data_IF_210927992293
#
_entry.id   IF_210927992293
#
_cell.length_a   1.000
_cell.length_b   1.000
_cell.length_c   1.000
_cell.angle_alpha   90.00
_cell.angle_beta   90.00
_cell.angle_gamma   90.00
#
_symmetry.space_group_name_H-M   'P 1'
#
loop_
_entity.id
_entity.type
_entity.pdbx_description
1 polymer ?
#
# COMPACT_ATOMS: atom_id res chain seq x y z
N UNK A 1 39.11 3.60 27.88
CA UNK A 1 38.07 3.43 26.93
C UNK A 1 38.62 2.90 25.57
N UNK A 2 38.54 1.48 25.60
CA UNK A 2 39.00 0.54 24.20
C UNK A 2 38.05 1.02 22.94
N UNK A 3 39.22 1.70 21.60
CA UNK A 3 38.63 2.25 20.49
C UNK A 3 37.39 1.47 19.69
N UNK A 4 37.15 -0.64 20.06
CA UNK A 4 36.73 -1.38 19.18
C UNK A 4 35.50 -1.05 20.23
N UNK A 5 35.08 -1.02 21.18
CA UNK A 5 34.07 -0.45 21.49
C UNK A 5 32.20 -0.05 21.08
N UNK A 6 33.62 1.22 20.43
CA UNK A 6 32.57 2.67 19.80
C UNK A 6 32.10 2.23 18.14
N UNK A 7 33.21 1.09 17.46
CA UNK A 7 33.00 0.54 15.89
C UNK A 7 31.71 -0.49 16.11
N UNK A 8 31.39 -1.51 17.27
CA UNK A 8 30.57 -2.06 17.41
C UNK A 8 28.85 -1.29 17.92
N UNK A 9 28.73 -0.47 18.25
CA UNK A 9 27.73 0.65 18.37
C UNK A 9 27.39 1.50 17.21
N UNK A 10 28.60 1.94 15.91
CA UNK A 10 27.89 2.08 14.91
C UNK A 10 27.91 1.19 13.75
N UNK A 11 27.87 0.10 13.65
CA UNK A 11 27.33 -1.15 12.60
C UNK A 11 26.16 -1.70 13.54
N UNK A 12 25.71 -2.02 14.53
CA UNK A 12 24.33 -1.90 15.11
C UNK A 12 23.51 -0.36 14.76
N UNK A 13 23.92 0.63 15.09
CA UNK A 13 23.16 1.82 14.36
C UNK A 13 23.05 2.07 12.97
N UNK A 14 23.96 1.52 11.93
CA UNK A 14 23.82 1.12 10.61
C UNK A 14 22.77 0.21 10.18
N UNK A 15 22.67 -1.15 10.61
CA UNK A 15 22.05 -2.11 10.27
C UNK A 15 20.40 -1.38 11.26
N UNK A 16 19.98 -1.24 11.98
CA UNK A 16 18.70 -0.41 12.60
C UNK A 16 18.12 0.17 11.75
N UNK A 17 19.08 1.10 11.16
CA UNK A 17 18.41 2.41 10.16
C UNK A 17 18.32 1.76 9.10
N UNK A 18 19.22 0.56 8.16
CA UNK A 18 18.43 -0.24 7.39
C UNK A 18 17.32 -0.84 7.34
N UNK A 19 16.93 -1.66 8.53
CA UNK A 19 15.67 -2.38 8.50
C UNK A 19 14.43 -0.92 8.90
N UNK A 20 14.78 -0.29 9.80
CA UNK A 20 13.73 1.08 9.71
C UNK A 20 13.13 1.52 8.50
N UNK A 21 13.72 2.48 7.52
CA UNK A 21 13.58 2.25 6.09
C UNK A 21 12.91 1.46 5.37
N UNK A 22 13.33 0.52 5.52
CA UNK A 22 12.33 -1.27 4.85
C UNK A 22 10.80 -1.07 5.24
N UNK A 23 10.62 -0.97 6.10
CA UNK A 23 9.19 -1.12 7.48
C UNK A 23 8.34 0.41 7.05
N UNK A 24 9.00 1.50 6.51
CA UNK A 24 8.26 2.71 6.14
C UNK A 24 7.56 2.78 4.72
N UNK A 25 8.40 1.77 4.02
CA UNK A 25 7.33 1.73 2.45
C UNK A 25 6.11 0.89 2.48
N UNK A 26 6.14 0.22 3.64
CA UNK A 26 4.93 -0.56 4.05
C UNK A 26 3.43 0.03 4.02
N UNK A 27 3.48 1.46 4.47
CA UNK A 27 2.66 2.18 4.93
C UNK A 27 1.63 2.86 3.77
N UNK A 28 0.45 1.65 2.85
CA UNK A 28 -0.15 1.71 2.19
C UNK A 28 -1.43 1.06 2.66
N UNK A 29 -2.67 1.41 3.09
CA UNK A 29 -3.66 0.84 3.98
C UNK A 29 -4.33 0.09 3.08
N UNK A 30 -4.42 -1.36 3.84
CA UNK A 30 -5.55 -2.22 3.01
C UNK A 30 -6.84 -1.79 2.70
N UNK A 31 -7.53 -2.52 1.85
CA UNK A 31 -9.07 -2.50 1.37
C UNK A 31 -9.78 -2.21 2.44
N UNK A 32 -9.86 -2.97 3.98
CA UNK A 32 -10.44 -2.99 5.01
C UNK A 32 -10.18 -1.49 6.02
N UNK A 33 -9.12 -1.29 5.43
CA UNK A 33 -8.90 -0.17 6.85
C UNK A 33 -9.19 1.37 5.82
N UNK A 34 -9.07 1.37 4.53
CA UNK A 34 -9.31 2.69 3.40
C UNK A 34 -10.89 2.67 3.04
N UNK A 35 -11.87 1.22 3.54
CA UNK A 35 -12.76 1.15 3.70
C UNK A 35 -13.65 2.45 4.32
N UNK A 36 -14.49 3.13 3.92
CA UNK A 36 -15.32 4.72 3.96
C UNK A 36 -16.68 4.58 4.01
N UNK A 37 -17.27 3.82 2.66
CA UNK A 37 -18.86 3.19 2.09
C UNK A 37 -18.60 2.56 1.42
N UNK A 38 -19.95 2.18 0.81
CA UNK A 38 -20.09 1.30 -0.60
C UNK A 38 -19.90 2.17 -1.99
N UNK A 39 -19.34 1.47 -2.93
CA UNK A 39 -18.39 1.91 -4.15
C UNK A 39 -17.55 1.20 -4.88
N UNK A 40 -16.60 2.30 -5.30
CA UNK A 40 -15.75 1.85 -6.80
C UNK A 40 -14.51 2.32 -5.97
N UNK A 41 -13.21 1.66 -5.60
CA UNK A 41 -12.65 1.51 -5.38
C UNK A 41 -11.02 1.31 -6.31
N UNK A 42 -10.18 2.52 -6.16
CA UNK A 42 -8.92 2.80 -6.80
C UNK A 42 -7.99 1.73 -6.24
N UNK A 43 -7.98 0.59 -6.80
CA UNK A 43 -7.13 -0.60 -5.89
C UNK A 43 -6.06 -1.21 -6.87
N UNK A 44 -4.84 -1.39 -6.07
CA UNK A 44 -3.74 -2.74 -6.84
C UNK A 44 -3.96 -3.96 -5.95
N UNK A 45 -3.97 -4.84 -7.08
CA UNK A 45 -3.80 -6.12 -7.21
C UNK A 45 -3.27 -6.71 -6.05
N UNK A 46 -3.98 -7.77 -5.34
CA UNK A 46 -3.08 -9.37 -4.23
C UNK A 46 -1.47 -9.78 -5.05
N UNK A 47 -1.46 -9.74 -6.47
CA UNK A 47 -0.79 -10.47 -6.92
C UNK A 47 0.72 -9.48 -6.94
N UNK A 48 0.51 -8.02 -7.10
CA UNK A 48 1.34 -6.68 -7.24
C UNK A 48 1.56 -6.70 -6.17
N UNK A 49 0.87 -6.80 -5.34
CA UNK A 49 1.33 -6.11 -3.63
C UNK A 49 1.45 -7.17 -2.38
N UNK A 50 3.01 -7.37 -1.95
CA UNK A 50 2.66 -8.69 -1.19
C UNK A 50 2.07 -7.72 0.19
N UNK A 51 1.18 -8.51 0.69
CA UNK A 51 0.41 -8.39 2.22
C UNK A 51 -1.24 -7.33 1.47
N UNK A 52 -1.96 -7.87 0.17
CA UNK A 52 -3.13 -7.49 0.26
C UNK A 52 -3.47 -6.51 -0.59
N UNK A 53 -4.53 -6.17 -1.20
CA UNK A 53 -4.89 -4.65 -2.12
C UNK A 53 -4.93 -4.05 -1.27
N UNK A 54 -4.03 -2.90 -2.12
CA UNK A 54 -3.73 -1.70 -1.58
C UNK A 54 -4.71 -0.54 -2.03
N UNK A 55 -5.76 0.26 -1.56
CA UNK A 55 -6.25 1.34 -1.51
C UNK A 55 -5.73 2.66 -1.90
N UNK A 56 -6.11 3.50 -3.35
CA UNK A 56 -5.23 4.65 -3.59
C UNK A 56 -6.30 5.89 -3.62
N UNK A 57 -7.55 5.22 -3.76
CA UNK A 57 -8.93 6.45 -3.64
C UNK A 57 -10.17 5.59 -3.64
N UNK A 58 -11.14 5.90 -3.68
CA UNK A 58 -12.59 6.09 -3.12
C UNK A 58 -13.35 6.50 -2.47
N UNK A 59 -14.91 6.26 -1.79
CA UNK A 59 -15.78 5.54 -3.25
C UNK A 59 -15.62 6.51 -4.02
N UNK A 60 -16.08 5.84 -5.63
CA UNK A 60 -16.75 6.55 -6.30
C UNK A 60 -17.35 5.88 -7.13
N UNK A 61 -18.01 6.57 -8.53
CA UNK A 61 -18.81 5.82 -9.35
C UNK A 61 -17.71 5.44 -10.42
N UNK A 62 -18.01 4.17 -11.08
CA UNK A 62 -17.41 3.33 -12.16
C UNK A 62 -16.26 4.86 -12.54
N UNK A 63 -17.38 5.69 -13.46
CA UNK A 63 -16.44 5.80 -14.54
C UNK A 63 -15.53 7.68 -13.78
N UNK A 64 -15.97 7.85 -12.28
CA UNK A 64 -14.93 8.33 -11.80
C UNK A 64 -13.84 7.40 -11.03
N UNK A 65 -13.45 6.30 -10.92
CA UNK A 65 -12.70 5.42 -10.73
C UNK A 65 -11.70 5.05 -11.83
N UNK A 66 -12.28 5.03 -13.35
CA UNK A 66 -11.43 4.51 -14.07
C UNK A 66 -10.63 6.04 -14.92
N UNK A 67 -11.69 7.42 -14.60
CA UNK A 67 -10.62 8.65 -14.66
C UNK A 67 -9.65 8.80 -13.81
N UNK A 68 -9.79 8.65 -12.51
CA UNK A 68 -8.34 8.97 -11.83
C UNK A 68 -7.42 7.62 -12.05
N UNK A 69 -8.00 6.13 -12.17
CA UNK A 69 -6.94 5.18 -12.65
C UNK A 69 -5.84 5.52 -14.01
N UNK A 70 -6.70 6.52 -15.16
CA UNK A 70 -6.18 6.86 -16.57
C UNK A 70 -5.09 8.15 -16.07
N UNK A 71 -5.54 8.88 -15.27
CA UNK A 71 -4.48 10.14 -14.87
C UNK A 71 -3.15 9.50 -14.17
N UNK A 72 -3.05 8.02 -13.22
CA UNK A 72 -1.85 7.65 -13.46
C UNK A 72 -0.47 7.19 -14.79
N UNK A 73 -1.12 7.56 -15.42
CA UNK A 73 -0.46 7.31 -16.80
C UNK A 73 -0.14 5.73 -17.21
N UNK A 74 0.24 5.60 -19.03
CA UNK A 74 0.39 3.86 -19.17
C UNK A 74 1.29 3.44 -18.21
N UNK A 75 1.94 3.77 -17.54
CA UNK A 75 2.73 3.16 -16.61
C UNK A 75 2.24 2.50 -15.73
N UNK A 76 1.34 3.05 -14.62
CA UNK A 76 0.93 2.43 -13.64
C UNK A 76 -0.57 2.28 -14.11
N UNK A 77 -1.48 2.91 -14.29
CA UNK A 77 -2.47 2.20 -14.96
C UNK A 77 -2.94 1.20 -14.92
N UNK A 78 -2.62 0.50 -15.69
CA UNK A 78 -2.55 -1.37 -16.05
C UNK A 78 -1.91 -1.96 -14.66
N UNK A 79 -1.67 -1.30 -13.39
CA UNK A 79 -1.52 -2.10 -12.45
C UNK A 79 -2.82 -2.11 -11.28
N UNK A 80 -3.53 -1.22 -11.84
CA UNK A 80 -4.86 -0.70 -10.50
C UNK A 80 -5.62 -1.00 -11.44
N UNK A 81 -6.52 -1.47 -10.52
CA UNK A 81 -8.03 -1.89 -10.76
C UNK A 81 -9.25 -0.75 -10.14
N UNK A 82 -10.66 -1.23 -10.73
CA UNK A 82 -11.27 -0.36 -10.04
C UNK A 82 -12.24 -1.73 -9.59
N UNK A 83 -12.12 -1.96 -8.59
CA UNK A 83 -12.87 -2.79 -7.70
C UNK A 83 -14.54 -2.53 -6.99
N UNK A 84 -15.52 -3.05 -7.34
CA UNK A 84 -16.97 -2.40 -6.62
C UNK A 84 -16.44 -3.23 -5.05
N UNK A 85 -16.81 -2.45 -3.90
CA UNK A 85 -17.38 -2.90 -2.63
C UNK A 85 -18.56 -2.62 -2.38
N UNK A 86 -19.42 -3.59 -2.39
CA UNK A 86 -20.89 -3.08 -1.83
C UNK A 86 -20.69 -3.08 -0.54
N UNK A 87 -20.01 -3.61 0.57
CA UNK A 87 -19.63 -3.78 1.80
C UNK A 87 -18.28 -3.62 2.53
N UNK A 88 -18.15 -3.64 3.47
CA UNK A 88 -17.25 -3.64 4.15
C UNK A 88 -15.86 -4.51 4.02
N UNK A 89 -14.92 -4.71 3.16
CA UNK A 89 -13.98 -5.83 2.60
C UNK A 89 -13.31 -6.32 4.06
N UNK A 90 -12.99 -7.84 3.97
CA UNK A 90 -12.61 -8.49 5.05
C UNK A 90 -10.98 -8.20 5.14
N UNK A 91 -10.25 -8.70 5.85
CA UNK A 91 -8.34 -8.45 5.69
C UNK A 91 -8.40 -9.04 4.77
N UNK A 92 -8.27 -9.94 3.90
CA UNK A 92 -7.90 -10.92 2.91
C UNK A 92 -8.84 -10.56 1.55
N UNK A 93 -10.12 -9.50 1.42
CA UNK A 93 -10.95 -9.63 0.52
C UNK A 93 -12.51 -8.99 0.51
N UNK A 94 -13.24 -8.97 -0.67
CA UNK A 94 -13.89 -9.55 -0.58
C UNK A 94 -14.64 -10.73 -0.23
N UNK A 95 -14.23 -11.69 0.08
CA UNK A 95 -14.41 -12.86 -0.17
C UNK A 95 -13.77 -13.49 1.67
#
# INVERSE_FOLDING_TARGET
MSLRSFYRLSVCAAALSVVASLGACSGRQGAAEAYTGPGWYLERSYIIVVGGPKVYGGPFSYEKCEEERLKLGPEVSPEMLCVNHPGKPKRYGLY
#
